data_IF_083782996467
#
_entry.id   IF_083782996467
#
_cell.length_a   1.000
_cell.length_b   1.000
_cell.length_c   1.000
_cell.angle_alpha   90.00
_cell.angle_beta   90.00
_cell.angle_gamma   90.00
#
_symmetry.space_group_name_H-M   'P 1'
#
loop_
_entity.id
_entity.type
_entity.pdbx_description
1 polymer ?
#
# COMPACT_ATOMS: atom_id res chain seq x y z
N UNK A 1 -12.22 -2.30 11.49
CA UNK A 1 -11.44 -2.07 10.90
C UNK A 1 -10.99 -2.07 9.27
N UNK A 2 -10.11 -1.34 8.91
CA UNK A 2 -10.06 -1.02 7.37
C UNK A 2 -10.99 -1.58 6.40
N UNK A 3 -11.38 -1.00 5.33
CA UNK A 3 -11.94 -1.41 4.30
C UNK A 3 -11.21 -0.92 3.05
N UNK A 4 -10.91 -2.05 2.10
CA UNK A 4 -10.27 -1.79 0.70
C UNK A 4 -11.31 -1.45 -0.24
N UNK A 5 -10.93 -1.07 -1.29
CA UNK A 5 -11.62 -0.01 -2.69
C UNK A 5 -11.12 -1.41 -3.98
N UNK A 6 -9.90 -1.81 -3.79
CA UNK A 6 -9.94 -2.73 -4.74
C UNK A 6 -9.27 -4.06 -4.19
N UNK A 7 -10.44 -4.73 -3.85
CA UNK A 7 -10.10 -6.36 -3.26
C UNK A 7 -9.81 -7.11 -4.01
N UNK A 8 -8.61 -7.87 -3.81
CA UNK A 8 -8.01 -8.76 -4.85
C UNK A 8 -8.45 -10.15 -4.58
N UNK A 9 -9.14 -11.13 -5.85
CA UNK A 9 -9.48 -11.90 -5.41
C UNK A 9 -9.33 -13.14 -4.92
N UNK A 10 -8.18 -13.03 -3.63
CA UNK A 10 -7.97 -14.24 -2.61
C UNK A 10 -7.67 -13.20 -1.57
N UNK A 11 -8.69 -12.35 -1.55
CA UNK A 11 -8.40 -11.99 -0.10
C UNK A 11 -9.40 -12.51 1.40
N UNK A 12 -8.75 -12.00 1.94
CA UNK A 12 -10.49 -12.76 3.24
C UNK A 12 -11.62 -11.80 3.03
N UNK A 13 -12.84 -12.73 2.86
CA UNK A 13 -14.04 -12.08 2.68
C UNK A 13 -14.18 -11.39 3.74
N UNK A 14 -14.93 -10.39 3.22
CA UNK A 14 -15.61 -9.41 4.27
C UNK A 14 -17.31 -9.46 4.02
N UNK A 15 -18.31 -9.75 5.37
CA UNK A 15 -18.87 -10.11 4.83
C UNK A 15 -19.65 -8.66 4.94
N UNK A 16 -20.84 -8.17 4.30
CA UNK A 16 -21.59 -7.02 4.57
C UNK A 16 -23.12 -7.29 4.29
N UNK A 17 -24.38 -7.05 5.01
CA UNK A 17 -25.45 -6.92 4.85
C UNK A 17 -26.80 -7.25 3.97
N UNK A 18 -25.77 -6.42 2.91
CA UNK A 18 -26.25 -6.13 1.84
C UNK A 18 -27.53 -5.47 1.83
N UNK A 19 -28.35 -5.16 2.71
CA UNK A 19 -29.15 -4.04 2.74
C UNK A 19 -28.95 -2.98 2.08
N UNK A 20 -30.90 -2.45 2.18
CA UNK A 20 -30.66 -0.69 1.83
C UNK A 20 -29.75 0.05 2.38
N UNK A 21 -29.91 0.05 3.56
CA UNK A 21 -28.90 0.96 4.42
C UNK A 21 -27.20 1.09 3.93
N UNK A 22 -26.66 1.76 4.35
CA UNK A 22 -25.47 2.08 3.85
C UNK A 22 -25.54 1.61 2.49
N UNK A 23 -26.17 1.58 1.15
CA UNK A 23 -26.13 1.59 0.26
C UNK A 23 -24.98 -0.23 -0.21
N UNK A 24 -26.02 -1.07 1.04
CA UNK A 24 -25.67 -2.17 0.70
C UNK A 24 -24.21 -2.74 1.73
N UNK A 25 -23.52 -1.18 1.98
CA UNK A 25 -22.43 -1.90 3.03
C UNK A 25 -22.47 -1.67 4.90
N UNK A 26 -23.76 -2.01 5.06
CA UNK A 26 -23.69 -2.57 6.33
C UNK A 26 -23.07 -3.40 6.91
N UNK A 27 -22.43 -3.02 7.84
CA UNK A 27 -21.97 -4.44 8.75
C UNK A 27 -22.63 -5.19 9.81
N UNK A 28 -23.78 -4.29 10.05
CA UNK A 28 -24.51 -4.59 11.31
C UNK A 28 -24.33 -5.75 12.41
N UNK A 29 -24.87 -7.05 11.37
CA UNK A 29 -25.06 -8.51 11.73
C UNK A 29 -23.56 -8.96 12.29
N UNK A 30 -22.32 -8.72 11.59
CA UNK A 30 -21.08 -9.00 12.31
C UNK A 30 -21.11 -8.07 13.63
N UNK A 31 -21.83 -6.72 13.85
CA UNK A 31 -21.48 -6.08 15.64
C UNK A 31 -22.26 -7.07 16.23
N UNK A 32 -23.52 -7.50 15.96
CA UNK A 32 -24.48 -8.12 16.63
C UNK A 32 -23.80 -9.68 16.63
N UNK A 33 -23.47 -10.35 15.97
CA UNK A 33 -22.33 -11.45 16.08
C UNK A 33 -21.14 -11.46 17.26
N UNK A 34 -20.38 -10.20 16.92
CA UNK A 34 -19.29 -10.36 17.79
C UNK A 34 -19.93 -10.03 19.59
N UNK A 35 -20.78 -9.46 19.78
CA UNK A 35 -21.62 -9.33 21.01
C UNK A 35 -22.15 -10.42 21.27
N UNK A 36 -22.75 -10.87 20.38
CA UNK A 36 -23.27 -12.28 21.39
C UNK A 36 -22.30 -12.64 21.43
N UNK A 37 -21.58 -13.19 20.64
CA UNK A 37 -20.55 -14.33 21.10
C UNK A 37 -19.17 -13.63 22.48
N UNK A 38 -19.56 -12.10 22.77
CA UNK A 38 -19.04 -12.02 23.62
C UNK A 38 -18.47 -12.82 24.96
N UNK A 39 -18.92 -13.20 25.25
CA UNK A 39 -19.13 -14.01 26.70
C UNK A 39 -18.82 -15.79 26.28
N UNK A 40 -18.81 -16.20 25.27
CA UNK A 40 -18.08 -17.09 24.83
C UNK A 40 -17.00 -17.24 24.54
N UNK A 41 -15.71 -15.80 24.05
CA UNK A 41 -14.89 -15.79 24.20
C UNK A 41 -13.97 -15.39 25.28
N UNK A 42 -14.80 -15.04 26.29
CA UNK A 42 -14.38 -14.54 27.79
C UNK A 42 -14.20 -15.84 28.66
N UNK A 43 -14.68 -17.20 28.27
CA UNK A 43 -14.33 -18.12 28.64
C UNK A 43 -13.42 -19.00 27.62
N UNK A 44 -12.75 -18.27 26.47
CA UNK A 44 -11.75 -18.97 26.41
C UNK A 44 -10.37 -19.25 26.95
N UNK A 45 -9.88 -20.25 27.05
CA UNK A 45 -8.38 -20.22 27.78
C UNK A 45 -7.83 -20.07 26.83
N UNK A 46 -6.96 -18.59 26.82
CA UNK A 46 -5.70 -18.60 25.95
C UNK A 46 -4.37 -18.37 26.85
N UNK A 47 -3.53 -18.68 26.71
CA UNK A 47 -2.26 -18.72 26.98
C UNK A 47 -1.19 -17.92 26.02
N UNK A 48 -1.78 -17.25 24.41
CA UNK A 48 -0.99 -16.54 24.23
C UNK A 48 -2.27 -16.19 23.05
N UNK A 49 -1.83 -14.91 22.71
CA UNK A 49 -2.84 -14.41 21.19
C UNK A 49 -3.21 -15.31 19.93
N UNK A 50 -1.92 -15.78 19.88
CA UNK A 50 -2.05 -16.92 18.73
C UNK A 50 -3.10 -17.79 18.84
N UNK A 51 -3.86 -18.50 20.31
CA UNK A 51 -4.19 -19.57 20.59
C UNK A 51 -5.59 -18.72 19.94
N UNK A 52 -6.18 -17.35 20.35
CA UNK A 52 -7.51 -17.48 20.12
C UNK A 52 -7.35 -16.99 18.19
N UNK A 53 -6.19 -16.54 17.54
CA UNK A 53 -6.72 -16.54 15.95
C UNK A 53 -6.31 -17.99 15.36
N UNK A 54 -6.31 -19.30 16.19
CA UNK A 54 -6.04 -20.64 16.03
C UNK A 54 -7.99 -20.64 16.05
N UNK A 55 -8.59 -20.43 16.78
CA UNK A 55 -9.81 -20.69 17.81
C UNK A 55 -10.64 -20.16 16.38
N UNK A 56 -10.31 -18.90 16.46
CA UNK A 56 -11.38 -18.17 14.99
C UNK A 56 -10.76 -18.90 13.53
N UNK A 57 -9.61 -19.40 13.25
CA UNK A 57 -9.72 -19.66 11.82
C UNK A 57 -10.39 -21.08 11.71
N UNK A 58 -10.46 -22.19 13.35
CA UNK A 58 -10.98 -23.05 13.07
C UNK A 58 -12.97 -23.20 13.28
N UNK A 59 -12.80 -21.77 14.25
CA UNK A 59 -14.33 -21.50 14.15
C UNK A 59 -14.84 -21.13 13.12
N UNK A 60 -14.13 -20.34 11.89
CA UNK A 60 -14.41 -20.44 10.66
C UNK A 60 -14.41 -21.10 9.77
N UNK A 61 -13.64 -22.05 9.53
CA UNK A 61 -13.28 -23.51 8.78
C UNK A 61 -13.43 -23.28 7.57
N UNK A 62 -13.54 -21.85 6.84
CA UNK A 62 -12.93 -21.79 5.45
C UNK A 62 -11.47 -20.71 5.17
N UNK A 63 -11.02 -21.12 3.82
CA UNK A 63 -9.71 -20.85 3.59
C UNK A 63 -9.99 -19.16 3.49
N UNK A 64 -11.11 -18.76 2.68
CA UNK A 64 -10.88 -17.61 3.49
C UNK A 64 -11.36 -16.05 3.93
N UNK A 65 -12.27 -17.39 5.46
CA UNK A 65 -12.68 -16.66 6.12
C UNK A 65 -14.64 -16.27 5.81
N UNK A 66 -15.19 -16.96 4.90
CA UNK A 66 -16.33 -16.40 4.17
C UNK A 66 -17.50 -16.95 5.46
N UNK A 67 -17.39 -17.96 5.98
CA UNK A 67 -18.61 -18.08 7.43
C UNK A 67 -18.39 -16.82 8.36
N UNK A 68 -17.48 -16.53 8.90
CA UNK A 68 -17.49 -15.29 9.92
C UNK A 68 -17.43 -13.87 9.81
N UNK A 69 -16.30 -13.83 8.65
CA UNK A 69 -15.70 -12.74 8.20
C UNK A 69 -14.10 -12.25 8.37
N UNK A 70 -13.39 -11.69 7.61
CA UNK A 70 -12.61 -11.31 7.74
C UNK A 70 -12.96 -10.00 8.85
N UNK A 71 -13.61 -8.96 8.24
CA UNK A 71 -14.50 -8.11 9.94
C UNK A 71 -14.13 -8.70 10.85
N UNK A 72 -15.13 -9.82 11.33
CA UNK A 72 -15.23 -10.65 12.76
C UNK A 72 -14.07 -11.10 12.96
N UNK A 73 -13.24 -11.80 12.16
CA UNK A 73 -12.04 -11.88 13.00
C UNK A 73 -10.59 -11.60 13.49
N UNK A 74 -10.29 -10.46 12.43
CA UNK A 74 -9.41 -9.67 12.39
C UNK A 74 -9.67 -8.27 13.31
N UNK A 75 -10.64 -7.88 14.06
CA UNK A 75 -10.33 -6.79 15.08
C UNK A 75 -10.47 -8.05 16.26
N UNK A 76 -11.33 -9.09 16.70
CA UNK A 76 -10.78 -10.15 17.46
C UNK A 76 -9.73 -10.15 18.26
N UNK A 77 -9.01 -10.70 16.50
CA UNK A 77 -7.15 -10.81 17.12
C UNK A 77 -6.61 -9.85 17.52
N UNK A 78 -6.46 -8.56 16.33
CA UNK A 78 -5.67 -7.16 17.29
C UNK A 78 -6.39 -6.80 18.67
N UNK A 79 -7.80 -7.04 18.91
CA UNK A 79 -7.61 -6.97 20.55
C UNK A 79 -7.68 -7.79 21.31
N UNK A 80 -6.97 -8.92 21.45
CA UNK A 80 -5.97 -9.71 22.17
C UNK A 80 -4.45 -9.37 21.92
N UNK A 81 -4.35 -8.51 21.07
CA UNK A 81 -2.88 -8.60 20.82
C UNK A 81 -2.60 -7.32 21.88
N UNK A 82 -3.27 -6.17 21.92
CA UNK A 82 -3.84 -5.59 22.96
C UNK A 82 -3.59 -5.72 24.03
N UNK A 83 -4.59 -6.65 24.63
CA UNK A 83 -4.65 -7.13 25.61
C UNK A 83 -3.53 -7.60 26.08
N UNK A 84 -2.86 -8.33 25.65
CA UNK A 84 -1.47 -9.48 25.98
C UNK A 84 -0.36 -8.14 25.93
N UNK A 85 -0.30 -7.15 25.06
CA UNK A 85 0.77 -5.72 25.53
C UNK A 85 0.27 -5.51 26.36
N UNK A 86 -0.78 -5.20 26.96
CA UNK A 86 -1.77 -4.26 28.27
C UNK A 86 -1.26 -5.10 29.75
N UNK A 87 -1.12 -6.07 29.46
CA UNK A 87 -1.37 -7.09 30.84
C UNK A 87 0.34 -7.32 31.04
N UNK A 88 1.35 -7.30 29.99
CA UNK A 88 2.85 -7.38 30.32
C UNK A 88 3.19 -5.87 30.41
N UNK A 89 2.46 -4.74 30.85
CA UNK A 89 2.90 -3.39 30.85
C UNK A 89 4.04 -3.12 29.58
N UNK A 90 3.74 -3.50 28.26
CA UNK A 90 4.39 -3.21 26.89
C UNK A 90 3.58 -2.26 25.83
N UNK A 91 4.47 -1.60 25.65
CA UNK A 91 3.58 -1.14 24.10
C UNK A 91 3.35 -2.25 22.89
N UNK A 92 2.29 -1.84 22.58
CA UNK A 92 1.59 -2.71 21.06
C UNK A 92 3.17 -3.36 20.45
N UNK A 93 4.03 -2.52 19.85
CA UNK A 93 4.74 -2.63 18.62
C UNK A 93 6.03 -3.67 19.43
N UNK A 94 6.28 -2.92 20.98
CA UNK A 94 7.62 -3.73 21.69
C UNK A 94 6.97 -5.53 21.93
N UNK A 95 5.43 -5.64 22.34
CA UNK A 95 4.73 -7.11 22.29
C UNK A 95 5.12 -7.83 20.85
N UNK A 96 4.93 -7.10 19.29
CA UNK A 96 4.81 -8.20 18.62
C UNK A 96 6.62 -8.32 18.15
N UNK A 97 7.28 -7.06 18.76
CA UNK A 97 8.84 -7.51 18.70
C UNK A 97 9.39 -8.89 19.12
N UNK A 98 8.92 -8.66 20.61
CA UNK A 98 9.52 -10.02 21.34
C UNK A 98 8.56 -11.15 20.99
N UNK A 99 7.96 -11.00 20.33
CA UNK A 99 6.92 -12.14 19.59
C UNK A 99 7.37 -12.80 18.30
N UNK A 100 7.76 -11.78 17.40
CA UNK A 100 8.64 -12.03 16.22
C UNK A 100 9.95 -12.19 16.00
N UNK A 101 10.23 -11.87 17.64
CA UNK A 101 12.04 -11.83 17.39
C UNK A 101 12.96 -11.33 16.82
N UNK A 102 12.13 -9.91 15.94
CA UNK A 102 11.94 -9.01 15.01
C UNK A 102 13.37 -8.10 15.19
N UNK A 103 13.99 -7.61 14.67
CA UNK A 103 14.74 -6.44 15.45
C UNK A 103 14.01 -4.95 14.86
N UNK A 104 14.55 -4.33 15.85
CA UNK A 104 13.44 -2.95 16.07
C UNK A 104 13.92 -2.02 14.81
N UNK A 105 13.64 -1.76 13.76
CA UNK A 105 13.35 -0.21 13.04
C UNK A 105 12.24 0.17 12.72
N UNK A 106 12.45 1.68 12.18
CA UNK A 106 11.73 2.57 11.82
C UNK A 106 11.77 2.33 10.38
N UNK A 107 10.78 1.72 9.68
CA UNK A 107 10.39 1.81 8.15
C UNK A 107 10.23 2.97 7.72
N UNK A 108 10.59 3.11 6.48
CA UNK A 108 10.88 4.12 5.59
C UNK A 108 9.72 4.06 5.43
N UNK A 109 9.22 5.71 5.18
CA UNK A 109 7.44 5.31 4.82
C UNK A 109 7.27 5.70 3.10
N UNK A 110 6.88 5.60 3.20
CA UNK A 110 6.55 5.76 1.39
C UNK A 110 5.15 7.03 1.34
N UNK A 111 5.02 7.64 1.21
CA UNK A 111 3.67 9.19 1.22
C UNK A 111 3.77 8.64 -0.26
N UNK A 112 1.92 8.56 -0.73
CA UNK A 112 0.87 8.56 -1.64
C UNK A 112 1.16 10.25 -2.07
N UNK A 113 1.56 10.77 -3.09
CA UNK A 113 1.63 11.63 -3.57
C UNK A 113 0.58 12.10 -4.28
N UNK A 114 0.36 11.57 -5.69
CA UNK A 114 -0.15 11.53 -6.19
C UNK A 114 -1.18 9.82 -6.95
N UNK A 115 -2.30 10.42 -7.75
CA UNK A 115 -3.27 9.22 -7.87
C UNK A 115 -3.48 9.60 -8.93
N UNK A 116 -3.79 8.18 -9.72
CA UNK A 116 -4.19 7.57 -10.68
C UNK A 116 -5.06 6.63 -10.65
N UNK A 117 -5.43 5.61 -11.90
CA UNK A 117 -6.07 4.59 -12.03
C UNK A 117 -7.69 4.96 -11.38
N UNK A 118 -8.37 3.97 -11.04
CA UNK A 118 -9.54 3.81 -10.19
C UNK A 118 -9.40 4.48 -8.84
N UNK A 119 -8.64 5.41 -8.33
CA UNK A 119 -8.44 5.96 -7.13
C UNK A 119 -8.71 7.74 -7.54
N UNK A 120 -8.71 7.79 -9.56
CA UNK A 120 -8.61 9.68 -9.90
C UNK A 120 -9.79 9.29 -10.94
N UNK A 121 -10.22 10.66 -11.26
CA UNK A 121 -10.90 10.43 -12.99
C UNK A 121 -9.34 10.40 -14.20
N UNK A 122 -8.29 10.50 -14.05
CA UNK A 122 -7.43 11.12 -14.58
C UNK A 122 -6.81 9.63 -15.44
N UNK A 123 -6.24 9.71 -16.38
CA UNK A 123 -6.05 8.70 -17.76
C UNK A 123 -4.71 7.64 -17.16
N UNK A 124 -4.07 8.20 -16.08
CA UNK A 124 -2.85 7.52 -15.78
C UNK A 124 -3.44 5.87 -15.53
N UNK A 125 -2.68 4.78 -15.91
CA UNK A 125 -2.88 3.38 -15.23
C UNK A 125 -2.35 3.73 -13.92
N UNK A 126 -1.50 3.71 -13.50
CA UNK A 126 -0.48 3.50 -12.37
C UNK A 126 -1.69 4.37 -10.98
N UNK A 127 -2.05 3.66 -10.04
CA UNK A 127 -2.88 4.02 -9.23
C UNK A 127 -2.77 5.13 -8.10
N UNK A 128 -1.23 4.58 -7.57
CA UNK A 128 -0.37 5.50 -6.59
C UNK A 128 0.95 5.93 -6.86
N UNK A 129 1.44 7.04 -7.08
CA UNK A 129 2.70 7.52 -7.22
C UNK A 129 3.40 8.13 -6.03
N UNK A 130 3.80 7.15 -5.22
CA UNK A 130 4.36 7.57 -3.82
C UNK A 130 6.17 8.00 -4.00
N UNK A 131 6.41 8.89 -2.96
CA UNK A 131 7.89 9.29 -2.56
C UNK A 131 8.22 8.74 -1.24
N UNK A 132 9.68 7.94 -1.17
CA UNK A 132 10.04 7.53 -0.06
C UNK A 132 11.48 8.91 0.13
N UNK A 133 11.10 8.98 1.62
CA UNK A 133 12.82 9.86 1.57
C UNK A 133 14.13 8.75 2.61
N UNK A 134 15.50 9.02 2.77
CA UNK A 134 15.96 8.12 2.93
C UNK A 134 17.41 9.10 4.50
N UNK A 135 16.16 10.20 5.14
CA UNK A 135 17.13 11.03 6.00
C UNK A 135 17.11 10.04 7.19
N UNK A 136 17.84 10.72 8.24
CA UNK A 136 18.31 9.91 9.12
C UNK A 136 17.21 10.00 10.30
N UNK A 137 16.25 10.10 9.74
CA UNK A 137 14.64 10.02 11.42
C UNK A 137 13.29 10.12 10.59
N UNK A 138 12.36 9.60 11.14
CA UNK A 138 10.96 9.57 10.49
C UNK A 138 10.75 11.08 10.32
N UNK A 139 11.07 11.32 11.14
CA UNK A 139 10.57 13.23 11.61
C UNK A 139 11.25 13.95 10.19
N UNK A 140 12.43 13.51 9.74
CA UNK A 140 13.06 14.46 8.67
C UNK A 140 12.09 13.70 7.30
N UNK A 141 12.14 12.86 7.50
CA UNK A 141 11.52 11.94 6.03
C UNK A 141 10.09 12.52 5.78
N UNK A 142 9.39 12.93 6.91
CA UNK A 142 8.32 13.39 6.77
C UNK A 142 8.31 14.90 6.35
N UNK A 143 8.93 15.40 7.07
CA UNK A 143 9.29 16.68 6.69
C UNK A 143 9.83 17.13 5.00
N UNK A 144 10.67 16.49 4.80
CA UNK A 144 10.77 16.59 3.47
C UNK A 144 9.47 16.27 2.37
N UNK A 145 9.04 14.80 3.20
CA UNK A 145 7.65 14.61 2.27
C UNK A 145 6.84 16.18 2.32
N UNK A 146 6.38 16.56 3.00
CA UNK A 146 5.37 17.66 3.31
C UNK A 146 6.10 18.75 2.31
N UNK A 147 7.02 19.29 2.39
CA UNK A 147 7.80 20.14 1.59
C UNK A 147 7.87 20.12 0.20
N UNK A 148 8.11 18.35 -0.29
CA UNK A 148 7.74 18.27 -1.92
C UNK A 148 6.10 18.23 -1.95
N UNK A 149 4.98 17.62 -1.20
CA UNK A 149 4.00 17.87 -1.30
C UNK A 149 3.23 19.08 -1.24
N UNK A 150 3.40 19.94 -0.46
CA UNK A 150 3.16 21.37 -0.55
C UNK A 150 3.81 22.20 -2.33
N UNK A 151 4.71 21.99 -2.46
CA UNK A 151 5.72 22.59 -3.73
C UNK A 151 5.21 21.66 -4.73
N UNK A 152 4.57 20.53 -4.57
CA UNK A 152 3.90 19.62 -5.62
C UNK A 152 1.98 20.38 -6.12
N UNK A 153 1.48 21.15 -4.76
CA UNK A 153 0.03 21.63 -4.44
C UNK A 153 0.58 22.84 -5.64
N UNK A 154 1.70 23.82 -5.50
CA UNK A 154 1.74 24.91 -6.50
C UNK A 154 1.99 24.12 -7.14
N UNK A 155 2.69 23.94 -8.11
CA UNK A 155 2.83 22.94 -9.39
C UNK A 155 1.78 22.98 -10.01
N UNK A 156 0.95 22.27 -9.30
CA UNK A 156 -0.17 21.83 -9.77
C UNK A 156 -1.52 23.14 -10.07
N UNK A 157 -1.38 24.03 -9.30
CA UNK A 157 -1.90 25.52 -9.06
C UNK A 157 -1.82 26.35 -10.40
N UNK A 158 -0.23 25.90 -10.90
CA UNK A 158 0.49 26.77 -11.20
C UNK A 158 0.37 26.19 -13.28
N UNK A 159 -0.02 24.98 -13.22
CA UNK A 159 -0.06 24.11 -14.50
C UNK A 159 -1.49 23.94 -14.73
N UNK A 160 -2.58 23.89 -13.80
CA UNK A 160 -3.77 22.92 -14.12
C UNK A 160 -4.82 23.89 -13.75
N UNK A 161 -4.21 24.70 -12.25
CA UNK A 161 -5.46 25.61 -11.53
C UNK A 161 -5.74 25.19 -10.53
N UNK A 162 -5.98 25.89 -9.33
CA UNK A 162 -6.40 25.51 -8.21
C UNK A 162 -7.46 24.44 -7.84
N UNK A 163 -8.62 24.22 -9.03
CA UNK A 163 -9.70 23.03 -8.32
C UNK A 163 -8.87 21.89 -8.80
N UNK A 164 -7.70 21.54 -9.22
CA UNK A 164 -6.78 20.02 -9.59
C UNK A 164 -5.83 19.77 -8.59
N UNK A 165 -6.29 20.43 -7.14
CA UNK A 165 -5.23 20.47 -5.76
C UNK A 165 -6.33 19.13 -5.06
N UNK A 166 -7.67 19.02 -5.52
CA UNK A 166 -8.19 17.55 -5.26
C UNK A 166 -7.72 16.77 -4.26
N UNK A 167 -7.46 16.21 -3.62
CA UNK A 167 -7.11 14.47 -3.17
C UNK A 167 -7.98 13.62 -3.05
N UNK A 168 -7.53 12.37 -3.56
CA UNK A 168 -8.11 11.24 -3.71
C UNK A 168 -8.39 10.51 -2.17
N UNK A 169 -8.59 9.45 -2.10
CA UNK A 169 -9.19 8.83 -1.09
C UNK A 169 -7.78 8.40 0.12
N UNK A 170 -6.63 8.58 -0.57
CA UNK A 170 -5.44 8.67 0.57
C UNK A 170 -4.79 9.83 -0.11
N UNK A 171 -5.45 10.65 -0.23
CA UNK A 171 -4.43 12.51 0.06
C UNK A 171 -3.90 12.71 -1.03
N UNK A 172 -3.23 11.73 -1.82
CA UNK A 172 -2.73 12.07 -2.84
C UNK A 172 -3.37 13.09 -4.27
N UNK A 173 -2.67 13.91 -4.63
CA UNK A 173 -3.66 14.81 -5.84
C UNK A 173 -3.76 13.82 -6.67
N UNK A 174 -5.00 14.66 -7.61
CA UNK A 174 -5.80 13.77 -8.39
C UNK A 174 -5.75 15.09 -10.07
N UNK A 175 -4.19 15.21 -10.43
CA UNK A 175 -4.38 16.74 -11.50
C UNK A 175 -4.81 15.81 -13.00
N UNK A 176 -4.98 16.78 -13.89
CA UNK A 176 -5.84 15.77 -14.91
C UNK A 176 -4.49 15.15 -16.09
N UNK A 177 -3.73 14.72 -15.46
CA UNK A 177 -2.70 14.41 -16.65
C UNK A 177 -2.85 13.17 -17.38
N UNK A 178 -2.29 12.75 -18.53
CA UNK A 178 -2.02 12.41 -19.66
C UNK A 178 -1.59 10.71 -19.44
N UNK A 179 -0.38 10.78 -18.55
CA UNK A 179 0.59 9.34 -18.35
C UNK A 179 1.21 9.58 -17.56
N UNK A 180 1.80 8.55 -17.05
CA UNK A 180 3.20 8.39 -15.91
C UNK A 180 4.24 9.30 -16.17
N UNK A 181 4.47 9.39 -17.12
CA UNK A 181 5.66 10.52 -17.35
C UNK A 181 5.22 12.00 -16.94
N UNK A 182 3.95 12.64 -17.40
CA UNK A 182 3.40 13.89 -17.01
C UNK A 182 3.46 13.87 -15.84
N UNK A 183 2.91 12.51 -15.16
CA UNK A 183 2.90 12.51 -13.56
C UNK A 183 4.49 12.67 -12.98
N UNK A 184 5.31 11.85 -13.18
CA UNK A 184 6.78 12.01 -12.86
C UNK A 184 7.32 13.41 -13.30
N UNK A 185 6.99 13.82 -14.74
CA UNK A 185 7.87 15.08 -14.10
C UNK A 185 7.02 16.57 -13.68
N UNK A 186 5.65 16.12 -13.22
CA UNK A 186 5.86 16.86 -12.28
C UNK A 186 5.95 16.75 -10.90
N UNK A 187 6.30 15.71 -10.80
CA UNK A 187 7.15 15.70 -8.96
C UNK A 187 8.59 16.38 -9.49
N UNK A 188 9.35 15.95 -10.17
CA UNK A 188 10.53 16.51 -10.31
C UNK A 188 10.61 18.03 -10.27
N UNK A 189 9.41 18.59 -11.18
CA UNK A 189 9.26 20.26 -11.03
C UNK A 189 9.35 20.82 -10.00
N UNK A 190 8.60 20.18 -9.33
CA UNK A 190 8.37 20.15 -7.63
C UNK A 190 9.23 19.65 -6.71
N UNK A 191 10.14 18.83 -7.09
CA UNK A 191 11.45 18.66 -6.13
C UNK A 191 12.20 19.99 -6.32
N UNK A 192 12.11 20.22 -7.96
CA UNK A 192 13.71 21.47 -7.99
C UNK A 192 13.04 22.57 -7.20
N UNK A 193 11.42 22.98 -7.79
CA UNK A 193 11.35 24.31 -6.87
C UNK A 193 11.15 24.11 -5.48
N UNK A 194 11.58 23.12 -4.76
CA UNK A 194 11.58 23.02 -3.03
C UNK A 194 13.12 22.74 -3.01
N UNK A 195 13.94 22.83 -3.57
CA UNK A 195 15.33 22.64 -3.76
C UNK A 195 15.77 20.70 -2.79
N UNK A 196 15.10 19.90 -3.62
CA UNK A 196 14.83 18.59 -3.06
C UNK A 196 15.46 18.07 -4.12
N UNK A 197 16.53 17.13 -3.66
CA UNK A 197 17.39 16.27 -4.65
C UNK A 197 17.46 14.82 -4.41
N UNK A 198 17.20 14.35 -3.40
CA UNK A 198 17.67 13.07 -2.66
C UNK A 198 15.91 12.73 -2.49
N UNK A 199 15.18 11.55 -2.70
CA UNK A 199 13.94 11.18 -2.78
C UNK A 199 14.19 9.46 -3.52
N UNK A 200 13.20 8.44 -3.26
CA UNK A 200 12.97 7.63 -4.29
C UNK A 200 11.46 7.40 -4.60
N UNK A 201 11.01 7.03 -5.95
CA UNK A 201 9.55 7.03 -5.82
C UNK A 201 9.09 5.77 -6.46
N UNK A 202 7.86 5.43 -5.85
CA UNK A 202 7.56 3.78 -5.43
C UNK A 202 6.19 4.10 -6.67
N UNK A 203 6.06 2.65 -7.30
CA UNK A 203 5.06 3.29 -7.80
C UNK A 203 4.06 2.03 -7.64
N UNK A 204 2.78 2.57 -7.10
CA UNK A 204 1.52 1.13 -7.05
C UNK A 204 0.58 1.04 -8.87
N UNK A 205 0.84 0.09 -9.46
CA UNK A 205 0.56 -0.01 -10.41
C UNK A 205 -0.48 -0.53 -11.04
N UNK A 206 -1.32 -1.48 -9.56
CA UNK A 206 -2.56 -2.06 -9.31
C UNK A 206 -2.78 -2.83 -10.96
N UNK A 207 -2.23 -3.68 -11.08
CA UNK A 207 -2.14 -4.31 -12.38
C UNK A 207 -3.24 -5.57 -12.48
N UNK A 208 -3.61 -5.62 -11.76
CA UNK A 208 -4.97 -6.84 -11.29
C UNK A 208 -6.32 -5.92 -12.45
N UNK A 209 -6.21 -4.49 -11.98
CA UNK A 209 -7.36 -3.63 -12.37
C UNK A 209 -7.26 -3.20 -14.21
N UNK A 210 -6.32 -3.86 -14.42
CA UNK A 210 -6.16 -3.47 -16.30
C UNK A 210 -5.95 -4.65 -16.89
N UNK A 211 -5.94 -6.15 -16.38
CA UNK A 211 -4.52 -6.95 -16.87
C UNK A 211 -5.46 -7.48 -17.81
N UNK A 212 -4.36 -7.24 -19.07
CA UNK A 212 -3.99 -8.11 -20.30
C UNK A 212 -2.95 -8.17 -20.65
N UNK A 213 -2.35 -9.50 -21.16
CA UNK A 213 -1.12 -9.52 -21.71
C UNK A 213 -0.29 -8.80 -22.23
N UNK A 214 -1.17 -7.83 -22.75
CA UNK A 214 -0.71 -7.02 -24.29
C UNK A 214 0.04 -5.45 -23.33
N UNK A 215 -0.84 -5.26 -22.34
CA UNK A 215 -0.83 -3.74 -21.57
C UNK A 215 0.37 -4.06 -20.64
N UNK A 216 0.66 -5.02 -19.97
CA UNK A 216 1.79 -5.39 -19.47
C UNK A 216 3.28 -5.18 -20.37
N UNK A 217 2.91 -5.98 -21.27
CA UNK A 217 4.68 -5.72 -21.99
C UNK A 217 4.48 -4.27 -22.46
N UNK A 218 3.54 -3.75 -23.10
CA UNK A 218 3.71 -2.25 -23.54
C UNK A 218 4.14 -1.32 -22.48
N UNK A 219 3.72 -1.80 -20.74
CA UNK A 219 4.37 -0.79 -19.64
C UNK A 219 5.41 -0.80 -19.26
N UNK A 220 5.94 -2.31 -19.35
CA UNK A 220 7.43 -2.56 -19.13
C UNK A 220 8.10 -2.06 -20.49
N UNK A 221 7.85 -2.21 -21.48
CA UNK A 221 8.41 -1.29 -23.00
C UNK A 221 8.91 0.33 -22.70
N UNK A 222 7.51 1.06 -22.14
CA UNK A 222 7.34 2.20 -21.80
C UNK A 222 8.43 2.61 -20.51
N UNK A 223 8.02 1.87 -19.51
CA UNK A 223 9.04 2.06 -18.21
C UNK A 223 10.28 2.02 -18.81
N UNK A 224 11.08 0.74 -19.64
CA UNK A 224 12.30 0.67 -20.11
C UNK A 224 12.85 1.81 -21.08
N UNK A 225 11.81 2.95 -22.14
CA UNK A 225 11.91 3.24 -23.21
C UNK A 225 12.33 5.08 -22.44
N UNK A 226 11.62 4.77 -21.92
CA UNK A 226 11.36 6.31 -21.54
C UNK A 226 12.01 6.89 -20.12
N UNK A 227 12.40 5.74 -18.98
CA UNK A 227 12.96 6.32 -17.40
C UNK A 227 14.72 5.81 -17.24
N UNK A 228 15.37 5.36 -18.64
CA UNK A 228 16.52 4.97 -18.78
C UNK A 228 17.53 6.06 -18.14
N UNK A 229 17.25 7.59 -18.22
CA UNK A 229 18.00 8.44 -17.33
C UNK A 229 17.93 8.35 -15.80
N UNK A 230 16.98 7.59 -15.30
CA UNK A 230 16.09 7.42 -13.70
C UNK A 230 16.41 6.20 -13.64
N UNK A 231 17.60 6.09 -12.76
CA UNK A 231 17.99 4.56 -12.04
C UNK A 231 16.52 3.87 -11.14
N UNK A 232 16.02 2.91 -12.25
CA UNK A 232 14.79 1.82 -11.78
C UNK A 232 15.95 0.76 -11.08
N UNK A 233 15.85 0.87 -9.98
CA UNK A 233 16.74 -0.64 -8.92
C UNK A 233 15.75 -1.32 -8.57
N UNK A 234 15.77 -2.85 -8.85
CA UNK A 234 15.50 -4.08 -8.16
C UNK A 234 14.01 -4.23 -7.94
N UNK A 235 12.79 -3.64 -8.54
CA UNK A 235 11.85 -4.64 -7.92
C UNK A 235 10.82 -5.26 -9.26
N UNK A 236 11.48 -5.55 -10.22
CA UNK A 236 11.39 -6.61 -11.44
C UNK A 236 11.73 -8.33 -11.36
N UNK A 237 12.50 -8.41 -9.56
CA UNK A 237 12.58 -9.66 -9.53
C UNK A 237 11.86 -10.51 -9.26
N UNK A 238 10.53 -9.89 -9.19
CA UNK A 238 9.39 -10.94 -8.55
C UNK A 238 8.03 -11.38 -9.77
N UNK A 239 8.21 -10.81 -10.83
CA UNK A 239 7.52 -11.63 -12.04
C UNK A 239 7.90 -12.21 -12.59
N UNK A 240 7.17 -13.58 -11.96
CA UNK A 240 7.61 -14.89 -12.71
C UNK A 240 6.82 -14.90 -14.16
N UNK A 241 7.58 -13.89 -15.17
CA UNK A 241 7.10 -13.96 -16.72
C UNK A 241 8.42 -14.63 -17.39
N UNK A 242 8.14 -15.74 -17.78
CA UNK A 242 8.74 -16.09 -19.05
C UNK A 242 9.84 -15.19 -20.04
N UNK A 243 9.26 -14.21 -20.55
CA UNK A 243 9.39 -13.23 -21.41
C UNK A 243 10.70 -12.49 -20.74
N UNK A 244 10.72 -12.66 -19.40
CA UNK A 244 11.73 -11.15 -18.20
C UNK A 244 13.32 -12.14 -18.59
N UNK A 245 13.35 -13.05 -18.57
CA UNK A 245 14.27 -14.03 -18.08
C UNK A 245 15.09 -13.71 -19.67
N UNK A 246 14.47 -13.53 -20.90
CA UNK A 246 15.21 -13.35 -22.08
C UNK A 246 16.28 -12.48 -22.20
N UNK A 247 15.63 -11.29 -21.68
CA UNK A 247 16.24 -9.97 -21.60
C UNK A 247 17.35 -9.58 -20.37
N UNK A 248 17.59 -10.56 -19.73
CA UNK A 248 18.38 -10.19 -18.21
C UNK A 248 19.22 -11.81 -18.10
N UNK A 249 20.28 -11.24 -18.81
CA UNK A 249 21.73 -12.52 -19.02
C UNK A 249 22.32 -12.55 -17.89
N UNK A 250 21.71 -13.03 -16.44
CA UNK A 250 22.38 -13.69 -15.01
C UNK A 250 21.38 -14.31 -14.50
N UNK A 251 22.02 -15.24 -13.66
CA UNK A 251 20.61 -16.17 -12.59
C UNK A 251 20.28 -15.05 -11.19
N UNK A 252 19.04 -15.27 -11.39
CA UNK A 252 18.56 -14.54 -10.32
C UNK A 252 18.45 -15.96 -9.56
N UNK A 253 19.19 -15.65 -7.66
CA UNK A 253 18.66 -16.34 -6.90
C UNK A 253 17.49 -16.48 -6.18
N UNK A 254 16.38 -17.06 -6.06
CA UNK A 254 15.33 -17.42 -5.63
C UNK A 254 15.04 -17.96 -4.27
N UNK A 255 14.75 -16.86 -2.78
CA UNK A 255 14.36 -17.57 -1.97
C UNK A 255 12.87 -16.42 -1.75
N UNK A 256 11.66 -17.30 -0.85
CA UNK A 256 10.57 -16.94 -0.50
C UNK A 256 9.32 -16.21 -0.63
N UNK A 257 8.39 -16.76 -1.83
CA UNK A 257 7.27 -16.24 -2.34
C UNK A 257 6.51 -15.85 -1.36
N UNK A 258 6.21 -13.99 -1.82
CA UNK A 258 4.95 -13.40 -1.58
C UNK A 258 5.01 -12.64 -2.76
N UNK A 259 4.21 -12.19 -3.76
CA UNK A 259 4.03 -11.64 -4.76
C UNK A 259 3.11 -9.82 -4.35
N UNK A 260 4.45 -8.64 -4.33
CA UNK A 260 3.82 -7.71 -4.21
C UNK A 260 4.28 -7.07 -5.66
N UNK A 261 3.24 -5.78 -6.21
CA UNK A 261 3.72 -5.12 -7.66
C UNK A 261 4.38 -4.04 -7.76
N UNK A 262 5.48 -4.03 -6.07
CA UNK A 262 6.03 -2.45 -6.46
C UNK A 262 6.82 -2.64 -7.24
N UNK A 263 7.02 -0.97 -8.32
CA UNK A 263 8.42 -0.35 -8.65
C UNK A 263 9.03 0.46 -8.06
N UNK A 264 10.56 0.50 -7.40
CA UNK A 264 10.97 1.24 -6.87
C UNK A 264 12.33 2.31 -7.81
N UNK A 265 12.33 3.35 -7.90
CA UNK A 265 13.19 4.22 -8.72
C UNK A 265 13.83 5.36 -7.63
N UNK A 266 15.05 4.85 -8.28
CA UNK A 266 15.97 6.65 -7.48
C UNK A 266 16.13 7.68 -8.09
N UNK A 267 15.55 8.50 -7.83
CA UNK A 267 15.76 9.79 -8.39
C UNK A 267 17.18 10.15 -8.84
N UNK A 268 17.70 10.21 -10.11
CA UNK A 268 18.87 10.64 -10.63
C UNK A 268 19.43 11.96 -9.21
N UNK A 269 20.33 11.51 -9.14
CA UNK A 269 21.41 12.81 -8.21
C UNK A 269 21.63 13.46 -9.83
N UNK A 270 21.53 14.75 -9.14
CA UNK A 270 21.58 16.19 -10.52
C UNK A 270 22.81 16.23 -11.00
N UNK A 271 22.68 15.36 -12.22
CA UNK A 271 24.42 15.63 -12.66
C UNK A 271 24.03 16.00 -13.91
N UNK A 272 24.11 17.28 -13.80
CA UNK A 272 24.29 18.59 -15.00
C UNK A 272 24.80 19.70 -14.33
N UNK A 273 26.29 19.40 -14.61
CA UNK A 273 27.00 21.02 -15.41
C UNK A 273 26.66 20.32 -16.35
#
# INVERSE_FOLDING_TARGET
VPSGKSTGGKEACVIVDNQSSYFGQSVWSIVEKINGDANMLLDISIDNPSDLDDYLIAADGTEDKSRLGANYTLPLSICCYKLFSHCLSLKLWRYIQCLTESKYTIPTPYFNILNGGVHSGNNISCQEIMVAFQESSFEKNLERAVELYYSLRDVIIEEFGLIFTSVGDEGGFAPPIKNLEEGLNLILKSAKKASITNFRIGLDLAANSFYSEVCMWLMVKVLMENLWPICIIDSLKTIQLPVLRILLQRPILTVGGICTDWLVIKSPSLLMI
#
